data_IF_716737695689
#
_entry.id   IF_716737695689
#
_cell.length_a   1.000
_cell.length_b   1.000
_cell.length_c   1.000
_cell.angle_alpha   90.00
_cell.angle_beta   90.00
_cell.angle_gamma   90.00
#
_symmetry.space_group_name_H-M   'P 1'
#
loop_
_entity.id
_entity.type
_entity.pdbx_description
1 polymer ?
#
# COMPACT_ATOMS: atom_id res chain seq x y z
N UNK A 1 -19.57 0.24 -0.94
CA UNK A 1 -18.78 -1.10 -1.35
C UNK A 1 -17.53 -1.52 -1.31
N UNK A 2 -17.00 -2.65 -1.66
CA UNK A 2 -15.83 -2.71 -1.26
C UNK A 2 -14.93 -2.58 -2.11
N UNK A 3 -15.18 -2.56 -3.55
CA UNK A 3 -14.82 -2.40 -4.78
C UNK A 3 -14.14 -1.01 -5.33
N UNK A 4 -15.29 -0.12 -4.39
CA UNK A 4 -15.01 1.49 -4.32
C UNK A 4 -13.79 1.84 -3.39
N UNK A 5 -13.60 1.42 -2.31
CA UNK A 5 -12.95 1.27 -1.08
C UNK A 5 -11.48 0.73 -2.17
N UNK A 6 -11.71 -0.60 -2.42
CA UNK A 6 -9.93 -0.53 -2.81
C UNK A 6 -9.67 0.24 -4.04
N UNK A 7 -10.35 0.54 -4.17
CA UNK A 7 -9.96 1.96 -5.71
C UNK A 7 -9.26 3.21 -4.90
N UNK A 8 -10.21 3.21 -3.68
CA UNK A 8 -9.51 4.67 -3.24
C UNK A 8 -8.10 3.95 -2.47
N UNK A 9 -7.77 2.86 -1.64
CA UNK A 9 -6.64 2.65 -1.80
C UNK A 9 -5.44 2.57 -2.58
N UNK A 10 -5.92 2.27 -3.95
CA UNK A 10 -5.10 2.04 -5.38
C UNK A 10 -4.78 3.34 -5.21
N UNK A 11 -5.63 4.24 -5.27
CA UNK A 11 -5.07 5.69 -5.60
C UNK A 11 -3.98 6.21 -4.85
N UNK A 12 -3.71 6.04 -3.42
CA UNK A 12 -3.43 6.44 -2.61
C UNK A 12 -1.66 5.57 -2.43
N UNK A 13 -1.77 4.37 -2.82
CA UNK A 13 -0.45 3.54 -3.06
C UNK A 13 -0.12 4.14 -4.26
N UNK A 14 -1.11 4.62 -5.25
CA UNK A 14 -0.16 4.73 -6.90
C UNK A 14 0.73 6.41 -6.67
N UNK A 15 -0.02 7.50 -5.69
CA UNK A 15 0.70 8.43 -4.82
C UNK A 15 2.02 8.51 -4.50
N UNK A 16 1.88 7.37 -3.25
CA UNK A 16 2.78 7.11 -3.00
C UNK A 16 4.13 6.70 -4.24
N UNK A 17 4.11 5.75 -5.01
CA UNK A 17 4.91 4.98 -5.92
C UNK A 17 5.63 6.37 -6.20
N UNK A 18 4.41 7.21 -7.14
CA UNK A 18 5.22 8.58 -7.80
C UNK A 18 5.68 9.73 -7.03
N UNK A 19 5.47 9.26 -5.57
CA UNK A 19 6.32 10.53 -5.13
C UNK A 19 7.72 9.75 -4.83
N UNK A 20 7.61 8.30 -4.00
CA UNK A 20 9.02 7.67 -4.36
C UNK A 20 9.94 7.54 -5.53
N UNK A 21 9.67 7.94 -6.61
CA UNK A 21 9.96 7.97 -7.83
C UNK A 21 10.85 9.15 -8.05
N UNK A 22 10.13 10.02 -7.98
CA UNK A 22 10.68 11.66 -7.85
C UNK A 22 11.75 11.76 -6.80
N UNK A 23 11.38 11.61 -5.40
CA UNK A 23 12.20 11.47 -4.32
C UNK A 23 13.82 10.72 -4.67
N UNK A 24 13.88 10.14 -5.57
CA UNK A 24 14.76 9.19 -6.06
C UNK A 24 15.60 9.14 -6.83
N UNK A 25 14.86 9.83 -7.90
CA UNK A 25 15.68 10.97 -9.41
C UNK A 25 16.19 12.12 -8.44
N UNK A 26 15.78 12.52 -7.28
CA UNK A 26 15.91 13.76 -6.55
C UNK A 26 17.71 13.54 -5.79
N UNK A 27 17.88 12.14 -5.73
CA UNK A 27 18.58 11.51 -4.85
C UNK A 27 18.43 11.55 -2.88
N UNK A 28 16.73 12.01 -2.75
CA UNK A 28 16.43 11.39 -1.57
C UNK A 28 15.89 10.23 -1.22
N UNK A 29 16.70 9.15 -1.11
CA UNK A 29 16.89 7.87 -1.13
C UNK A 29 16.07 7.87 0.54
N UNK A 30 16.27 7.98 1.59
CA UNK A 30 15.36 7.81 2.78
C UNK A 30 13.67 7.56 2.56
N UNK A 31 13.38 8.94 2.21
CA UNK A 31 11.98 9.40 1.58
C UNK A 31 11.72 8.50 0.70
N UNK A 32 12.03 8.14 0.03
CA UNK A 32 11.97 7.38 -1.16
C UNK A 32 11.65 6.33 -1.00
N UNK A 33 12.70 5.74 -0.07
CA UNK A 33 12.18 4.31 0.83
C UNK A 33 11.13 3.77 1.50
N UNK A 34 10.65 5.51 1.64
CA UNK A 34 9.55 5.24 2.55
C UNK A 34 8.12 5.44 2.40
N UNK A 35 8.30 6.30 1.01
CA UNK A 35 6.78 6.31 0.29
C UNK A 35 6.57 4.99 -0.12
N UNK A 36 7.77 4.09 -1.02
CA UNK A 36 7.61 3.20 -1.39
C UNK A 36 7.17 2.45 -0.87
N UNK A 37 7.67 1.74 0.86
CA UNK A 37 6.88 1.02 1.90
C UNK A 37 5.05 1.42 2.22
N UNK A 38 5.37 2.72 1.95
CA UNK A 38 3.92 2.83 2.23
C UNK A 38 3.01 3.06 0.97
N UNK A 39 3.43 2.66 -0.28
CA UNK A 39 3.06 1.85 -1.53
C UNK A 39 2.33 0.34 -1.42
N UNK A 40 3.71 -0.25 -1.41
CA UNK A 40 3.74 -1.44 -0.94
C UNK A 40 2.22 -1.85 -0.10
N UNK A 41 2.43 -0.88 1.25
CA UNK A 41 1.49 -1.02 1.93
C UNK A 41 0.17 -1.46 2.13
N UNK A 42 -0.19 -0.10 1.11
CA UNK A 42 -1.66 0.51 0.65
C UNK A 42 -2.28 -0.76 -0.72
N UNK A 43 -1.06 -1.08 -1.12
CA UNK A 43 -1.72 -1.55 -2.09
C UNK A 43 -1.89 -3.31 -1.77
N UNK A 44 -1.33 -3.63 -0.23
CA UNK A 44 -2.04 -4.90 0.49
C UNK A 44 -3.15 -4.70 0.19
N UNK A 45 -3.45 -3.54 1.21
CA UNK A 45 -4.75 -2.95 1.82
C UNK A 45 -5.62 -2.96 0.69
N UNK A 46 -5.41 -2.39 -1.03
CA UNK A 46 -6.62 -2.65 -1.56
C UNK A 46 -6.31 -4.28 -2.03
N UNK A 47 -6.03 -4.43 -1.96
CA UNK A 47 -6.31 -6.55 -2.69
C UNK A 47 -7.22 -6.72 -1.23
N UNK A 48 -6.77 -6.75 0.60
CA UNK A 48 -7.48 -7.34 0.76
C UNK A 48 -9.32 -6.26 0.78
N UNK A 49 -9.32 -5.60 0.88
CA UNK A 49 -10.31 -4.76 0.80
C UNK A 49 -11.25 -5.42 -0.23
N UNK A 50 -10.89 -5.31 -1.39
CA UNK A 50 -11.51 -6.02 -2.88
C UNK A 50 -12.21 -7.83 -2.28
N UNK A 51 -11.27 -8.08 -1.49
CA UNK A 51 -11.72 -9.50 -0.79
C UNK A 51 -12.11 -10.04 0.54
N UNK A 52 -12.72 -8.65 0.74
CA UNK A 52 -13.70 -8.82 1.86
C UNK A 52 -12.78 -8.92 3.08
N UNK A 53 -11.47 -9.16 3.44
CA UNK A 53 -10.89 -9.58 4.42
C UNK A 53 -10.40 -8.68 5.32
N UNK A 54 -10.82 -8.43 6.05
CA UNK A 54 -10.66 -7.21 7.43
C UNK A 54 -9.13 -7.45 7.99
N UNK A 55 -8.30 -6.29 8.21
CA UNK A 55 -7.16 -5.99 9.04
C UNK A 55 -6.76 -5.14 9.22
N UNK A 56 -7.87 -4.99 9.72
CA UNK A 56 -7.87 -3.30 11.17
C UNK A 56 -7.32 -2.15 10.80
N UNK A 57 -6.22 -1.94 12.11
CA UNK A 57 -5.54 -0.77 11.67
C UNK A 57 -3.69 -1.17 11.67
N UNK A 58 -3.65 -1.87 11.31
CA UNK A 58 -2.31 -2.17 11.08
C UNK A 58 -1.42 -1.42 9.81
N UNK A 59 -0.53 -1.41 10.62
CA UNK A 59 0.86 -0.70 9.37
C UNK A 59 1.80 -2.08 8.84
N UNK A 60 1.65 -3.26 9.69
CA UNK A 60 2.61 -4.33 10.01
C UNK A 60 2.45 -5.41 8.56
N UNK A 61 3.71 -4.75 7.41
CA UNK A 61 3.67 -5.05 5.98
C UNK A 61 4.03 -6.83 6.75
N UNK A 62 4.98 -7.08 6.90
CA UNK A 62 4.76 -9.04 7.01
C UNK A 62 3.67 -9.91 7.45
N UNK A 63 2.55 -9.14 8.41
CA UNK A 63 1.29 -9.38 9.12
C UNK A 63 0.02 -9.07 7.37
N UNK A 64 0.22 -8.06 6.92
CA UNK A 64 -0.44 -7.76 5.63
C UNK A 64 -0.46 -9.14 4.81
N UNK A 65 0.73 -9.36 4.37
CA UNK A 65 1.09 -10.49 3.30
C UNK A 65 0.74 -11.69 3.90
N UNK A 66 0.45 -12.04 5.01
CA UNK A 66 0.14 -13.22 5.54
C UNK A 66 -0.91 -13.46 5.46
N UNK A 67 -1.93 -12.00 5.70
CA UNK A 67 -3.53 -11.72 5.69
C UNK A 67 -3.50 -12.42 3.87
N UNK A 68 -2.88 -11.55 3.05
CA UNK A 68 -3.59 -11.83 1.71
C UNK A 68 -3.00 -12.96 1.15
N UNK A 69 -2.24 -14.23 1.89
CA UNK A 69 -1.94 -15.38 1.40
C UNK A 69 -2.92 -16.38 1.86
N UNK A 70 -3.67 -15.78 2.95
CA UNK A 70 -4.90 -16.86 3.56
C UNK A 70 -5.81 -16.58 2.35
N UNK A 71 -6.09 -16.12 1.46
CA UNK A 71 -7.31 -16.06 0.60
C UNK A 71 -7.02 -16.63 -0.78
#
# INVERSE_FOLDING_TARGET
MNEETAKEWLKKAERDLKAADVLLREGIYDYSLFHSQQAVEKYLKAFLTYHNKHFGKTHNIPLLIDLCQSI
#
